data_IF_804366383223
#
_entry.id   IF_804366383223
#
_cell.length_a   1.000
_cell.length_b   1.000
_cell.length_c   1.000
_cell.angle_alpha   90.00
_cell.angle_beta   90.00
_cell.angle_gamma   90.00
#
_symmetry.space_group_name_H-M   'P 1'
#
loop_
_entity.id
_entity.type
_entity.pdbx_description
1 polymer ?
#
# COMPACT_ATOMS: atom_id res chain seq x y z
N UNK A 1 -25.35 -1.19 -4.17
CA UNK A 1 -24.73 -2.46 -3.94
C UNK A 1 -24.46 -2.30 -2.44
N UNK A 2 -26.04 -3.11 -2.29
CA UNK A 2 -25.93 -4.13 -0.71
C UNK A 2 -25.27 -5.54 -0.04
N UNK A 3 -24.70 -4.75 1.11
CA UNK A 3 -23.98 -5.86 1.49
C UNK A 3 -25.06 -7.48 2.10
N UNK A 4 -24.34 -8.40 1.66
CA UNK A 4 -25.03 -9.38 2.34
C UNK A 4 -24.88 -10.04 3.58
N UNK A 5 -25.89 -8.82 4.86
CA UNK A 5 -25.99 -9.26 5.85
C UNK A 5 -26.72 -10.22 6.23
N UNK A 6 -26.24 -11.42 7.05
CA UNK A 6 -27.06 -12.88 7.61
C UNK A 6 -27.40 -12.17 8.66
N UNK A 7 -28.72 -12.62 8.95
CA UNK A 7 -29.89 -12.01 9.71
C UNK A 7 -29.85 -13.26 10.98
N UNK A 8 -29.74 -13.88 12.31
CA UNK A 8 -30.34 -14.56 12.79
C UNK A 8 -31.86 -14.73 13.07
N UNK A 9 -33.00 -15.84 12.70
CA UNK A 9 -34.56 -15.65 13.11
C UNK A 9 -34.43 -17.08 13.38
N UNK A 10 -34.94 -17.39 14.90
CA UNK A 10 -34.81 -18.73 15.35
C UNK A 10 -34.93 -19.97 14.43
N UNK A 11 -33.94 -21.01 14.94
CA UNK A 11 -33.94 -22.20 14.48
C UNK A 11 -32.98 -22.59 12.97
N UNK A 12 -31.92 -21.71 12.97
CA UNK A 12 -30.61 -22.07 12.07
C UNK A 12 -30.56 -20.83 10.96
N UNK A 13 -28.98 -20.86 10.71
CA UNK A 13 -28.74 -19.28 9.45
C UNK A 13 -29.75 -19.78 8.27
N UNK A 14 -30.18 -19.30 7.35
CA UNK A 14 -31.04 -18.83 6.44
C UNK A 14 -30.64 -17.95 6.17
N UNK A 15 -30.73 -17.68 4.43
CA UNK A 15 -30.49 -17.13 3.49
C UNK A 15 -31.66 -16.30 3.61
N UNK A 16 -31.75 -14.88 2.35
CA UNK A 16 -32.55 -13.89 3.02
C UNK A 16 -33.95 -14.26 2.05
N UNK A 17 -33.89 -15.81 1.22
CA UNK A 17 -34.81 -16.06 0.39
C UNK A 17 -35.42 -17.30 1.53
N UNK A 18 -34.91 -17.21 2.61
CA UNK A 18 -35.63 -18.61 3.56
C UNK A 18 -35.25 -19.69 3.30
N UNK A 19 -33.70 -20.01 2.42
CA UNK A 19 -33.09 -21.55 2.26
C UNK A 19 -32.50 -21.84 3.37
N UNK A 20 -32.29 -22.99 4.38
CA UNK A 20 -32.38 -23.03 5.08
C UNK A 20 -30.05 -23.52 4.66
N UNK A 21 -29.25 -22.94 4.95
CA UNK A 21 -27.68 -22.79 5.19
C UNK A 21 -27.63 -24.22 5.76
N UNK A 22 -26.90 -24.74 5.05
CA UNK A 22 -25.93 -25.96 5.54
C UNK A 22 -25.08 -25.43 6.53
N UNK A 23 -24.68 -26.34 8.02
CA UNK A 23 -23.80 -25.70 8.88
C UNK A 23 -22.73 -26.02 8.14
N UNK A 24 -21.75 -26.33 7.12
CA UNK A 24 -21.00 -26.70 5.95
C UNK A 24 -20.75 -25.06 5.38
N UNK A 25 -21.24 -24.68 4.94
CA UNK A 25 -21.93 -23.62 3.59
C UNK A 25 -21.39 -22.21 5.20
N UNK A 26 -21.95 -22.70 6.43
CA UNK A 26 -21.53 -21.33 7.23
C UNK A 26 -20.43 -21.13 7.69
N UNK A 27 -19.57 -22.37 7.82
CA UNK A 27 -18.33 -22.56 8.21
C UNK A 27 -17.60 -21.90 7.05
N UNK A 28 -18.11 -22.41 6.01
CA UNK A 28 -16.93 -21.71 4.68
C UNK A 28 -16.87 -20.12 4.39
N UNK A 29 -18.29 -20.01 4.18
CA UNK A 29 -18.14 -18.62 4.52
C UNK A 29 -17.52 -17.71 5.48
N UNK A 30 -17.45 -17.97 6.95
CA UNK A 30 -17.14 -17.55 7.60
C UNK A 30 -15.14 -17.64 7.56
N UNK A 31 -14.97 -18.59 6.68
CA UNK A 31 -13.56 -18.61 6.25
C UNK A 31 -13.11 -18.08 5.26
N UNK A 32 -14.16 -18.01 4.13
CA UNK A 32 -13.48 -16.84 3.50
C UNK A 32 -13.26 -15.36 3.91
N UNK A 33 -14.42 -15.04 4.60
CA UNK A 33 -14.50 -13.67 4.89
C UNK A 33 -13.39 -13.62 6.11
N UNK A 34 -12.27 -14.21 6.63
CA UNK A 34 -11.66 -14.25 7.59
C UNK A 34 -10.38 -14.43 6.61
N UNK A 35 -10.30 -15.04 5.38
CA UNK A 35 -9.51 -14.84 4.37
C UNK A 35 -9.05 -13.28 3.76
N UNK A 36 -10.08 -13.00 3.21
CA UNK A 36 -10.14 -11.85 2.28
C UNK A 36 -9.89 -10.61 4.10
N UNK A 37 -10.31 -10.48 4.84
CA UNK A 37 -9.73 -9.41 5.89
C UNK A 37 -8.54 -9.20 6.43
N UNK A 38 -7.87 -10.89 6.45
CA UNK A 38 -6.17 -11.22 6.45
C UNK A 38 -5.49 -10.73 5.26
N UNK A 39 -6.47 -10.98 3.96
CA UNK A 39 -5.42 -10.51 2.55
C UNK A 39 -5.19 -8.47 2.58
N UNK A 40 -6.47 -8.32 3.53
CA UNK A 40 -6.86 -6.73 3.27
C UNK A 40 -6.21 -6.07 4.41
N UNK A 41 -5.97 -6.75 5.45
CA UNK A 41 -4.81 -6.20 6.13
C UNK A 41 -3.68 -5.90 5.60
N UNK A 42 -3.25 -7.01 4.91
CA UNK A 42 -1.79 -7.25 4.60
C UNK A 42 -1.41 -6.34 3.73
N UNK A 43 -2.43 -6.43 3.12
CA UNK A 43 -2.41 -5.06 1.53
C UNK A 43 -2.31 -3.46 1.95
N UNK A 44 -2.82 -3.20 3.05
CA UNK A 44 -2.94 -1.99 4.21
C UNK A 44 -1.69 -1.74 4.80
N UNK A 45 -0.92 -2.37 5.29
CA UNK A 45 -0.11 -2.43 5.44
C UNK A 45 1.26 -2.09 4.45
N UNK A 46 1.34 -3.00 3.75
CA UNK A 46 1.90 -2.75 2.18
C UNK A 46 1.70 -1.77 1.90
N UNK A 47 0.38 -1.01 1.61
CA UNK A 47 0.38 0.27 1.03
C UNK A 47 0.98 1.56 1.98
N UNK A 48 0.68 1.02 3.16
CA UNK A 48 1.38 2.30 4.07
C UNK A 48 3.20 2.30 4.29
N UNK A 49 3.26 1.35 4.11
CA UNK A 49 5.09 1.23 3.44
C UNK A 49 5.62 1.80 2.41
N UNK A 50 4.71 1.54 1.65
CA UNK A 50 5.09 2.15 0.09
C UNK A 50 4.99 3.53 0.00
N UNK A 51 3.67 4.14 0.73
CA UNK A 51 3.51 5.53 1.17
C UNK A 51 4.94 6.74 1.27
N UNK A 52 4.90 5.59 2.93
CA UNK A 52 6.06 5.64 4.23
C UNK A 52 7.51 5.89 3.21
N UNK A 53 8.06 5.33 2.45
CA UNK A 53 8.89 4.94 1.63
C UNK A 53 8.99 6.09 0.62
N UNK A 54 7.98 6.30 0.11
CA UNK A 54 7.61 7.44 -1.23
C UNK A 54 8.09 8.97 -0.29
N UNK A 55 7.31 9.01 0.70
CA UNK A 55 7.14 9.98 1.41
C UNK A 55 8.91 10.52 1.55
N UNK A 56 9.69 9.35 2.27
CA UNK A 56 11.25 9.86 2.68
C UNK A 56 11.97 9.76 1.67
N UNK A 57 11.97 9.06 0.35
CA UNK A 57 12.29 9.28 -0.73
C UNK A 57 11.82 10.97 -1.20
N UNK A 58 11.36 11.54 -1.15
CA UNK A 58 10.68 12.88 -1.18
C UNK A 58 11.55 13.74 -0.36
N UNK A 59 12.14 13.80 0.45
CA UNK A 59 12.52 14.09 1.83
C UNK A 59 13.88 13.90 1.42
N UNK A 60 14.55 13.26 1.02
CA UNK A 60 15.59 13.11 0.48
C UNK A 60 16.23 13.45 -0.84
N UNK A 61 15.26 13.29 -1.39
CA UNK A 61 15.43 14.43 -2.88
C UNK A 61 15.90 15.98 -2.72
N UNK A 62 14.62 16.62 -1.72
CA UNK A 62 14.33 17.78 -1.64
C UNK A 62 15.92 18.18 -0.55
N UNK A 63 16.34 16.95 0.50
CA UNK A 63 17.75 17.26 1.13
C UNK A 63 19.30 17.49 -0.27
N UNK A 64 18.89 16.14 -1.31
CA UNK A 64 20.10 16.63 -2.20
C UNK A 64 19.66 17.93 -3.24
N UNK A 65 18.91 17.99 -3.32
CA UNK A 65 18.51 19.46 -4.32
C UNK A 65 19.32 20.79 -3.90
N UNK A 66 18.79 20.68 -2.04
CA UNK A 66 19.06 22.30 -1.92
C UNK A 66 21.12 21.82 -1.07
N UNK A 67 21.37 20.61 -1.09
CA UNK A 67 22.45 20.33 -1.34
C UNK A 67 23.42 21.13 -1.99
N UNK A 68 22.76 20.48 -3.46
CA UNK A 68 23.31 20.71 -4.65
C UNK A 68 23.22 22.16 -5.27
N UNK A 69 22.52 22.82 -4.57
CA UNK A 69 22.27 24.90 -4.92
C UNK A 69 23.21 25.41 -4.20
N UNK A 70 23.69 24.61 -2.79
CA UNK A 70 24.73 25.30 -1.98
C UNK A 70 26.01 25.08 -2.99
N UNK A 71 26.34 23.56 -3.29
CA UNK A 71 27.13 23.88 -4.17
C UNK A 71 27.38 24.12 -5.07
N UNK A 72 26.63 24.54 -5.77
CA UNK A 72 26.62 25.68 -7.09
C UNK A 72 27.07 26.59 -7.17
N UNK A 73 26.81 26.83 -6.15
CA UNK A 73 27.73 28.47 -5.87
C UNK A 73 28.80 28.26 -5.05
N UNK A 74 29.83 27.30 -5.04
CA UNK A 74 31.01 26.80 -4.84
C UNK A 74 31.85 26.42 -6.32
N UNK A 75 31.10 25.46 -6.97
CA UNK A 75 31.69 24.80 -7.93
C UNK A 75 30.47 25.07 -9.33
N UNK A 76 30.63 26.01 -10.25
CA UNK A 76 29.67 25.98 -11.10
C UNK A 76 29.54 25.02 -12.27
N UNK A 77 30.66 24.85 -12.05
CA UNK A 77 30.90 23.80 -13.45
C UNK A 77 30.60 22.08 -12.94
N UNK A 78 29.85 22.17 -11.65
CA UNK A 78 30.10 20.90 -11.42
C UNK A 78 28.07 20.45 -11.56
N UNK A 79 27.65 21.32 -12.04
CA UNK A 79 25.93 21.54 -11.75
C UNK A 79 25.40 20.27 -12.68
N UNK A 80 25.80 19.67 -13.92
CA UNK A 80 25.47 18.46 -14.42
C UNK A 80 25.81 17.48 -13.40
N UNK A 81 26.85 17.24 -12.60
CA UNK A 81 26.92 15.96 -11.92
C UNK A 81 26.24 15.82 -10.63
N UNK A 82 25.53 17.06 -10.41
CA UNK A 82 24.81 16.78 -9.04
C UNK A 82 23.18 16.80 -9.26
N UNK A 83 23.27 17.45 -10.91
CA UNK A 83 21.49 16.73 -11.38
C UNK A 83 21.73 15.17 -11.83
N UNK A 84 22.81 14.88 -12.01
CA UNK A 84 22.75 13.53 -12.76
C UNK A 84 22.71 12.70 -11.27
N UNK A 85 23.54 12.82 -10.30
CA UNK A 85 22.93 12.01 -8.92
C UNK A 85 21.62 12.02 -7.68
N UNK A 86 20.89 13.48 -8.53
CA UNK A 86 19.81 13.66 -7.71
C UNK A 86 18.53 12.69 -8.79
N UNK A 87 18.91 12.81 -9.52
CA UNK A 87 17.68 12.10 -11.05
C UNK A 87 18.25 11.01 -10.70
N UNK A 88 19.63 10.33 -10.88
CA UNK A 88 19.56 8.71 -10.41
C UNK A 88 18.85 8.02 -9.40
N UNK A 89 19.18 9.24 -8.05
CA UNK A 89 18.67 8.64 -6.86
C UNK A 89 17.15 8.36 -6.67
N UNK A 90 16.49 9.67 -7.31
CA UNK A 90 15.32 9.72 -7.91
C UNK A 90 14.40 8.23 -7.90
N UNK A 91 15.15 8.61 -9.36
CA UNK A 91 14.62 7.23 -10.37
C UNK A 91 14.79 5.54 -9.66
N UNK A 92 16.04 5.42 -8.65
CA UNK A 92 16.02 4.56 -8.18
C UNK A 92 15.41 4.06 -6.69
N UNK A 93 15.37 5.21 -6.21
CA UNK A 93 13.80 5.38 -5.03
C UNK A 93 12.86 4.82 -5.46
N UNK A 94 12.37 5.42 -6.57
CA UNK A 94 11.07 5.06 -7.32
C UNK A 94 10.91 3.68 -7.74
N UNK A 95 12.16 2.72 -8.41
CA UNK A 95 12.26 1.62 -8.81
C UNK A 95 12.04 0.70 -7.81
N UNK A 96 12.91 1.13 -6.70
CA UNK A 96 12.70 0.01 -5.43
C UNK A 96 10.80 0.25 -4.73
N UNK A 97 10.85 1.59 -4.91
CA UNK A 97 9.16 1.52 -4.10
C UNK A 97 8.48 0.52 -4.42
N UNK A 98 8.63 0.55 -5.90
CA UNK A 98 7.53 0.13 -7.11
C UNK A 98 7.46 -1.73 -7.01
N UNK A 99 8.99 -2.03 -6.88
CA UNK A 99 9.22 -3.61 -7.08
C UNK A 99 8.71 -4.12 -5.19
N UNK A 100 8.59 -3.53 -3.82
CA UNK A 100 7.84 -3.82 -2.67
C UNK A 100 9.14 -4.17 -2.45
N UNK A 101 8.85 -3.82 -0.86
CA UNK A 101 9.61 -4.20 0.39
C UNK A 101 9.92 -6.09 -0.20
#
# INVERSE_FOLDING_TARGET
MSSNQVVPLFGGPTTQQGQKITGSLVRQTKREVEQVAASTEIAWVREQGHAFLASQALTNVATLVSQAEAQMKIAPAGTQFYEAIIAGYAIGAGQRIARGL
#
